data_IF_846765093680
#
_entry.id   IF_846765093680
#
_cell.length_a   1.000
_cell.length_b   1.000
_cell.length_c   1.000
_cell.angle_alpha   90.00
_cell.angle_beta   90.00
_cell.angle_gamma   90.00
#
_symmetry.space_group_name_H-M   'P 1'
#
loop_
_entity.id
_entity.type
_entity.pdbx_description
1 polymer ?
#
# COMPACT_ATOMS: atom_id res chain seq x y z
N UNK A 1 3.05 -0.73 -39.46
CA UNK A 1 2.71 -0.08 -38.97
C UNK A 1 2.91 -0.81 -37.41
N UNK A 2 3.43 -1.64 -36.42
CA UNK A 2 2.82 -2.36 -35.27
C UNK A 2 2.48 -1.26 -34.10
N UNK A 3 1.32 -1.39 -33.75
CA UNK A 3 0.30 -0.98 -32.24
C UNK A 3 1.23 -1.10 -31.19
N UNK A 4 2.48 -0.73 -30.91
CA UNK A 4 2.82 -0.98 -29.98
C UNK A 4 1.68 -0.87 -28.72
N UNK A 5 1.84 -2.38 -27.68
CA UNK A 5 0.85 -2.59 -27.07
C UNK A 5 0.35 -1.93 -25.73
N UNK A 6 0.41 -0.28 -25.72
CA UNK A 6 -0.07 0.72 -25.33
C UNK A 6 -0.90 0.07 -24.05
N UNK A 7 -1.84 -0.96 -23.96
CA UNK A 7 -2.44 -1.07 -22.79
C UNK A 7 -1.68 -1.51 -21.94
N UNK A 8 -0.54 -2.24 -21.66
CA UNK A 8 0.14 -2.70 -20.35
C UNK A 8 0.85 -2.09 -19.29
N UNK A 9 1.23 -0.88 -20.14
CA UNK A 9 1.87 0.44 -19.19
C UNK A 9 0.14 1.10 -18.70
N UNK A 10 -0.25 1.11 -19.44
CA UNK A 10 -1.59 1.85 -18.88
C UNK A 10 -3.01 1.15 -18.04
N UNK A 11 -2.14 -0.41 -17.65
CA UNK A 11 -2.88 -1.60 -16.86
C UNK A 11 -2.32 -1.02 -15.37
N UNK A 12 -0.68 -1.39 -15.57
CA UNK A 12 0.38 -1.05 -14.66
C UNK A 12 0.06 0.44 -13.32
N UNK A 13 -0.30 1.57 -14.31
CA UNK A 13 -0.74 2.93 -13.86
C UNK A 13 -2.04 2.63 -12.94
N UNK A 14 -3.13 2.27 -13.20
CA UNK A 14 -4.67 1.82 -13.34
C UNK A 14 -4.38 1.12 -11.90
N UNK A 15 -3.79 0.18 -11.87
CA UNK A 15 -3.00 -0.78 -10.52
C UNK A 15 -2.54 0.01 -9.86
N UNK A 16 -1.35 0.56 -9.73
CA UNK A 16 -0.61 1.16 -8.82
C UNK A 16 -1.87 2.50 -8.46
N UNK A 17 -2.52 3.22 -9.56
CA UNK A 17 -3.62 4.25 -8.56
C UNK A 17 -4.76 3.29 -7.38
N UNK A 18 -5.14 2.07 -8.03
CA UNK A 18 -5.96 1.48 -7.43
C UNK A 18 -5.30 0.88 -5.57
N UNK A 19 -4.16 0.46 -5.60
CA UNK A 19 -3.02 -0.16 -4.37
C UNK A 19 -2.69 1.46 -3.71
N UNK A 20 -2.42 2.80 -4.43
CA UNK A 20 -2.31 3.34 -3.41
C UNK A 20 -3.34 4.18 -2.64
N UNK A 21 -4.50 4.50 -3.26
CA UNK A 21 -5.65 4.60 -2.86
C UNK A 21 -6.03 3.46 -1.65
N UNK A 22 -6.15 2.38 -1.80
CA UNK A 22 -6.49 1.15 -0.81
C UNK A 22 -5.85 1.83 0.22
N UNK A 23 -4.20 1.59 0.13
CA UNK A 23 -2.94 1.81 1.45
C UNK A 23 -3.84 2.92 2.05
N UNK A 24 -3.97 4.07 1.53
CA UNK A 24 -4.20 5.49 2.21
C UNK A 24 -5.20 5.22 2.91
N UNK A 25 -6.94 4.40 2.47
CA UNK A 25 -7.56 4.66 3.20
C UNK A 25 -7.69 3.47 4.42
N UNK A 26 -6.44 2.22 4.31
CA UNK A 26 -6.05 1.45 5.00
C UNK A 26 -5.28 2.11 5.98
N UNK A 27 -4.23 3.05 5.72
CA UNK A 27 -3.44 3.65 6.89
C UNK A 27 -4.52 4.64 7.60
N UNK A 28 -5.42 5.67 6.93
CA UNK A 28 -5.97 6.41 7.81
C UNK A 28 -7.41 5.65 8.54
N UNK A 29 -7.76 4.97 8.26
CA UNK A 29 -8.51 3.96 8.86
C UNK A 29 -7.65 3.63 10.37
N UNK A 30 -6.16 2.51 9.97
CA UNK A 30 -5.60 2.41 11.31
C UNK A 30 -5.24 3.97 12.05
N UNK A 31 -5.18 5.26 11.56
CA UNK A 31 -4.65 6.09 12.15
C UNK A 31 -5.82 6.79 13.05
N UNK A 32 -6.99 6.91 12.45
CA UNK A 32 -8.65 7.16 12.85
C UNK A 32 -9.06 6.55 14.11
N UNK A 33 -8.34 5.13 14.03
CA UNK A 33 -9.31 4.45 14.91
C UNK A 33 -8.76 4.90 16.25
N UNK A 34 -10.02 4.65 17.29
CA UNK A 34 -9.47 5.00 18.92
C UNK A 34 -8.91 3.69 19.31
N UNK A 35 -7.38 3.25 19.94
CA UNK A 35 -6.83 2.71 20.73
C UNK A 35 -7.89 1.81 21.19
N UNK A 36 -8.36 2.38 21.98
CA UNK A 36 -9.63 1.75 22.58
C UNK A 36 -10.30 0.55 22.32
N UNK A 37 -10.74 0.95 20.83
CA UNK A 37 -11.76 0.39 19.98
C UNK A 37 -10.66 -0.68 19.19
N UNK A 38 -9.90 -0.73 19.48
CA UNK A 38 -9.07 -1.45 18.22
C UNK A 38 -7.86 -2.42 20.02
N UNK A 39 -8.01 -2.14 20.78
CA UNK A 39 -7.49 -2.86 22.16
C UNK A 39 -8.66 -3.99 22.15
N UNK A 40 -9.60 -3.28 22.05
CA UNK A 40 -11.29 -4.61 22.52
C UNK A 40 -11.43 -5.61 21.05
N UNK A 41 -10.67 -4.97 19.99
CA UNK A 41 -10.99 -5.89 18.78
C UNK A 41 -9.84 -6.84 18.85
N UNK A 42 -8.36 -6.83 19.54
CA UNK A 42 -7.39 -7.46 19.62
C UNK A 42 -7.60 -8.47 20.75
N UNK A 43 -8.08 -7.91 21.37
CA UNK A 43 -8.71 -9.11 22.94
C UNK A 43 -9.53 -9.71 22.29
N UNK A 44 -10.62 -9.56 22.10
CA UNK A 44 -11.81 -10.40 21.20
C UNK A 44 -10.80 -11.53 20.52
N UNK A 45 -10.29 -10.95 19.36
CA UNK A 45 -9.21 -12.49 18.47
C UNK A 45 -8.21 -12.97 18.73
N UNK A 46 -8.14 -12.38 20.09
CA UNK A 46 -6.44 -12.71 20.55
C UNK A 46 -6.46 -12.96 22.82
N UNK A 47 -7.67 -13.69 22.67
CA UNK A 47 -7.74 -14.32 24.07
C UNK A 47 -6.68 -14.21 25.09
N UNK A 48 -5.83 -15.06 24.74
CA UNK A 48 -4.57 -15.62 24.98
C UNK A 48 -3.93 -14.85 25.33
N UNK A 49 -3.38 -13.38 24.72
CA UNK A 49 -2.43 -12.39 25.22
C UNK A 49 -2.32 -11.77 26.08
N UNK A 50 -1.52 -11.37 26.69
CA UNK A 50 -1.07 -10.81 27.95
C UNK A 50 -1.40 -9.15 28.12
N UNK A 51 -1.63 -7.90 28.99
CA UNK A 51 -1.85 -6.84 28.83
C UNK A 51 -1.02 -6.08 28.30
N UNK A 52 0.35 -6.64 28.46
CA UNK A 52 1.88 -5.63 28.10
C UNK A 52 1.92 -6.12 26.63
N UNK A 53 1.75 -7.42 26.11
CA UNK A 53 1.76 -7.53 24.43
C UNK A 53 0.86 -6.10 24.41
N UNK A 54 -1.00 -6.47 24.47
CA UNK A 54 -1.36 -6.25 23.83
C UNK A 54 -0.73 -4.27 24.04
N UNK A 55 -0.54 -4.08 24.75
CA UNK A 55 -0.52 -2.58 25.05
C UNK A 55 0.78 -2.01 24.20
N UNK A 56 1.59 -3.02 23.83
CA UNK A 56 2.60 -2.56 23.14
C UNK A 56 2.40 -2.58 21.55
N UNK A 57 1.80 -3.50 21.34
CA UNK A 57 0.49 -3.28 19.87
C UNK A 57 -0.13 -2.34 19.26
N UNK A 58 -1.00 -1.70 20.24
CA UNK A 58 -1.96 -0.42 20.24
C UNK A 58 -1.27 0.51 20.41
N UNK A 59 -0.19 0.68 20.98
CA UNK A 59 0.61 1.86 21.11
C UNK A 59 1.66 2.46 20.15
N UNK A 60 1.73 1.38 19.16
CA UNK A 60 2.34 1.51 17.89
C UNK A 60 1.35 1.32 16.24
N UNK A 61 0.14 1.10 16.57
CA UNK A 61 -0.63 1.08 15.61
C UNK A 61 -0.94 2.11 14.97
N UNK A 62 -1.10 3.25 15.70
CA UNK A 62 -1.24 4.72 14.79
C UNK A 62 -0.17 5.13 14.05
N UNK A 63 1.38 4.71 14.22
CA UNK A 63 2.53 4.98 13.58
C UNK A 63 2.29 3.39 12.85
N UNK A 64 2.43 3.65 12.78
CA UNK A 64 1.80 2.19 11.27
C UNK A 64 0.76 2.75 10.47
N UNK A 65 -0.21 3.10 10.60
CA UNK A 65 -1.24 3.87 10.33
C UNK A 65 -0.81 4.88 9.36
N UNK A 66 0.22 5.98 9.84
CA UNK A 66 1.13 6.71 9.32
C UNK A 66 2.28 6.65 8.42
N UNK A 67 2.86 5.41 8.48
CA UNK A 67 4.12 4.39 7.38
C UNK A 67 2.93 4.43 6.15
N UNK A 68 1.53 3.54 6.50
CA UNK A 68 0.63 3.22 5.84
C UNK A 68 0.50 4.91 3.99
N UNK A 69 0.00 5.61 5.13
CA UNK A 69 -0.51 6.96 4.47
C UNK A 69 1.10 7.04 3.70
N UNK A 70 2.07 7.53 4.30
CA UNK A 70 3.24 8.13 3.44
C UNK A 70 3.43 6.93 2.38
N UNK A 71 3.36 5.41 2.92
CA UNK A 71 3.69 4.41 1.25
C UNK A 71 2.58 4.94 0.87
N UNK A 72 1.16 4.81 0.50
CA UNK A 72 0.69 5.19 -0.22
C UNK A 72 0.22 6.52 -1.10
N UNK A 73 0.91 7.27 -0.38
CA UNK A 73 1.26 8.78 -1.00
C UNK A 73 2.56 8.77 -2.20
N UNK A 74 3.35 8.02 -1.95
CA UNK A 74 4.44 7.51 -2.85
C UNK A 74 4.05 6.87 -3.85
N UNK A 75 2.98 5.95 -3.58
CA UNK A 75 2.59 4.47 -4.90
C UNK A 75 1.76 5.74 -5.45
N UNK A 76 1.06 6.43 -5.29
CA UNK A 76 0.32 7.65 -5.76
C UNK A 76 1.60 8.27 -7.09
N UNK A 77 2.62 8.80 -6.33
CA UNK A 77 3.29 9.99 -7.18
C UNK A 77 4.48 8.74 -8.15
N UNK A 78 4.59 7.35 -7.77
CA UNK A 78 4.93 6.32 -8.60
C UNK A 78 4.23 6.43 -9.84
N UNK A 79 3.12 6.17 -9.73
CA UNK A 79 2.01 5.71 -10.70
C UNK A 79 1.83 7.23 -12.07
N UNK A 80 1.96 8.16 -11.01
CA UNK A 80 1.74 9.73 -12.00
C UNK A 80 3.34 9.89 -12.93
N UNK A 81 4.49 9.09 -12.31
CA UNK A 81 5.98 9.00 -12.70
C UNK A 81 5.34 8.17 -14.00
N UNK A 82 4.91 7.14 -13.74
CA UNK A 82 4.59 5.96 -14.98
C UNK A 82 3.51 6.96 -15.81
N UNK A 83 2.64 7.66 -15.83
CA UNK A 83 1.88 8.54 -16.55
C UNK A 83 2.73 9.60 -17.78
N UNK A 84 3.72 9.97 -16.66
CA UNK A 84 4.56 10.90 -17.01
C UNK A 84 5.57 10.50 -18.22
N UNK A 85 5.38 9.35 -18.71
CA UNK A 85 6.45 8.18 -19.11
C UNK A 85 7.72 7.78 -18.35
N UNK A 86 8.08 8.18 -17.34
CA UNK A 86 8.82 7.74 -16.33
C UNK A 86 8.82 6.27 -15.88
N UNK A 87 8.43 5.52 -16.25
CA UNK A 87 7.63 3.99 -15.91
C UNK A 87 9.00 3.31 -15.47
N UNK A 88 10.00 3.00 -15.39
CA UNK A 88 10.91 2.43 -14.57
C UNK A 88 10.90 3.18 -13.08
N UNK A 89 11.40 4.28 -13.19
CA UNK A 89 11.79 5.19 -11.87
C UNK A 89 10.34 5.09 -10.81
N UNK A 90 8.83 5.19 -11.78
CA UNK A 90 7.54 4.36 -11.55
C UNK A 90 7.54 3.42 -10.71
N UNK A 91 7.83 2.39 -11.40
CA UNK A 91 7.41 1.09 -11.29
C UNK A 91 8.55 0.43 -10.03
N UNK A 92 9.25 0.80 -9.77
CA UNK A 92 10.57 1.00 -8.17
C UNK A 92 9.73 1.67 -7.22
N UNK A 93 9.42 2.42 -7.61
CA UNK A 93 8.49 3.36 -6.31
C UNK A 93 7.42 2.66 -5.93
N UNK A 94 6.48 1.78 -6.58
CA UNK A 94 5.62 1.47 -6.40
C UNK A 94 5.94 -0.04 -5.83
N UNK A 95 6.77 -0.78 -6.46
CA UNK A 95 7.10 -2.02 -5.92
C UNK A 95 7.84 -2.10 -4.80
N UNK A 96 8.65 -1.36 -4.22
CA UNK A 96 9.80 -1.30 -3.16
C UNK A 96 8.20 -1.50 -1.84
N UNK A 97 7.57 -0.07 -2.53
CA UNK A 97 6.60 0.54 -1.08
C UNK A 97 5.13 -0.51 -0.98
N UNK A 98 5.07 -1.25 -1.96
CA UNK A 98 3.70 -2.08 -1.83
C UNK A 98 4.30 -3.89 -1.18
N UNK A 99 5.33 -3.89 -1.04
CA UNK A 99 6.02 -5.13 -0.07
C UNK A 99 5.38 -5.17 0.88
N UNK A 100 5.34 -4.30 2.35
CA UNK A 100 5.03 -4.32 3.09
C UNK A 100 3.53 -4.83 3.20
N UNK A 101 2.72 -3.66 2.56
CA UNK A 101 1.20 -3.55 2.39
C UNK A 101 0.57 -5.01 1.89
N UNK A 102 1.62 -6.07 1.10
CA UNK A 102 1.07 -6.87 0.56
C UNK A 102 0.92 -8.36 1.49
N UNK A 103 1.65 -7.92 2.24
CA UNK A 103 1.32 -8.98 3.08
C UNK A 103 0.29 -8.98 4.16
N UNK A 104 -0.38 -7.93 3.77
CA UNK A 104 -1.57 -7.83 4.20
C UNK A 104 -2.80 -7.89 3.04
N UNK A 105 -2.17 -8.42 1.75
CA UNK A 105 -2.84 -8.83 0.50
C UNK A 105 -3.19 -7.48 0.13
N UNK A 106 -3.31 -6.29 0.78
CA UNK A 106 -3.34 -5.06 0.05
C UNK A 106 -2.93 -4.40 -1.04
N UNK A 107 -1.59 -4.78 -0.61
CA UNK A 107 -0.43 -4.28 -1.20
C UNK A 107 -0.23 -4.84 -2.92
N UNK A 108 -1.04 -5.97 -3.31
CA UNK A 108 -0.70 -6.83 -4.27
C UNK A 108 -1.02 -6.29 -5.81
N UNK A 109 -1.81 -5.56 -5.76
CA UNK A 109 -2.89 -4.87 -6.76
C UNK A 109 -1.05 -3.74 -7.16
N UNK A 110 -0.49 -3.43 -6.07
CA UNK A 110 0.53 -2.39 -6.07
C UNK A 110 1.95 -3.18 -7.08
N UNK A 111 2.63 -4.37 -6.52
CA UNK A 111 3.07 -5.61 -6.88
C UNK A 111 2.66 -5.43 -8.32
N UNK A 112 2.08 -5.96 -9.08
CA UNK A 112 1.38 -5.79 -10.15
C UNK A 112 1.51 -4.70 -11.33
N UNK A 113 0.80 -3.86 -10.50
CA UNK A 113 1.06 -2.63 -11.13
C UNK A 113 2.72 -1.88 -11.44
N UNK A 114 3.56 -2.41 -10.44
CA UNK A 114 4.54 -1.54 -10.22
C UNK A 114 5.40 -2.86 -11.23
N UNK A 115 5.59 -3.89 -11.26
CA UNK A 115 5.88 -5.10 -12.62
C UNK A 115 5.64 -4.34 -13.82
N UNK A 116 4.18 -4.44 -14.10
CA UNK A 116 3.90 -3.67 -15.50
C UNK A 116 4.57 -2.74 -15.97
N UNK A 117 4.73 -1.21 -14.44
CA UNK A 117 5.22 -0.60 -14.88
C UNK A 117 6.61 -0.10 -15.69
N UNK A 118 7.60 -1.48 -14.56
CA UNK A 118 9.23 -1.50 -14.69
C UNK A 118 8.98 -2.08 -16.13
N UNK A 119 8.42 -3.06 -16.39
CA UNK A 119 9.11 -3.98 -17.47
C UNK A 119 8.55 -2.97 -18.83
N UNK A 120 7.94 -2.03 -18.51
CA UNK A 120 7.65 -1.38 -19.62
C UNK A 120 9.00 -0.29 -20.48
N UNK A 121 9.18 -0.60 -21.53
CA UNK A 121 10.19 0.12 -22.58
C UNK A 121 9.92 1.68 -23.41
#
# INVERSE_FOLDING_TARGET
MEKKDNKKPMLGIILSLIAGIIILFFGASMYSTPTDVYLQTLQEQNPGMTEEELDLIVANYPTLGILFIVFGIIILIGAFLGYRGRNKIGGILVLVLSILPALSLIGIPGIIGGILLYLNR
#
